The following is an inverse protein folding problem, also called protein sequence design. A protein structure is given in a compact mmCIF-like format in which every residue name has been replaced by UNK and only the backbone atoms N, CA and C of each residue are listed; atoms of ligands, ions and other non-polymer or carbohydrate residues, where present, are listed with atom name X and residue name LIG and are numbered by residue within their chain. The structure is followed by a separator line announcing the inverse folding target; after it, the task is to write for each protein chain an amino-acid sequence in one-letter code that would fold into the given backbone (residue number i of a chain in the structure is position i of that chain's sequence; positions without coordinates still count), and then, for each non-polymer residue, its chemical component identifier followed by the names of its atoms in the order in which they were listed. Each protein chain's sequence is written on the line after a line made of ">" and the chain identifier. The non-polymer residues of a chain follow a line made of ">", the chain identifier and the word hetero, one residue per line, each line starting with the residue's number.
data_IF_946373758348
#
_entry.id   IF_946373758348
#
_cell.length_a   1.000
_cell.length_b   1.000
_cell.length_c   1.000
_cell.angle_alpha   90.00
_cell.angle_beta   90.00
_cell.angle_gamma   90.00
#
_symmetry.space_group_name_H-M   'P 1'
#
loop_
_entity.id
_entity.type
_entity.pdbx_description
1 polymer ?
#
# COMPACT_ATOMS: atom_id res chain seq x y z
N UNK A 1 -54.61 1.23 54.02
CA UNK A 1 -53.18 0.44 53.54
C UNK A 1 -53.38 -0.01 52.34
N UNK A 2 -53.85 -0.94 51.90
CA UNK A 2 -54.49 -2.21 50.71
C UNK A 2 -54.89 -0.71 49.51
N UNK A 3 -55.54 -0.01 49.45
CA UNK A 3 -56.14 1.35 48.62
C UNK A 3 -54.97 2.30 47.71
N UNK A 4 -54.02 2.36 48.86
CA UNK A 4 -53.07 3.30 47.99
C UNK A 4 -51.45 2.53 47.62
N UNK A 5 -51.48 1.17 47.81
CA UNK A 5 -50.39 0.20 47.52
C UNK A 5 -51.06 -0.52 45.92
N UNK A 6 -52.14 -0.08 45.79
CA UNK A 6 -52.39 -0.65 43.85
C UNK A 6 -52.41 0.31 43.31
N UNK A 7 -52.28 1.65 43.35
CA UNK A 7 -52.34 2.65 42.20
C UNK A 7 -50.68 2.79 41.98
N UNK A 8 -49.30 2.96 43.53
CA UNK A 8 -48.23 2.53 43.54
C UNK A 8 -47.07 1.42 42.57
N UNK A 9 -48.41 0.62 42.68
CA UNK A 9 -47.83 -1.03 41.74
C UNK A 9 -48.44 -0.85 40.55
N UNK A 10 -49.13 0.02 39.89
CA UNK A 10 -49.79 0.06 38.54
C UNK A 10 -49.22 1.16 37.98
N UNK A 11 -48.59 2.28 38.75
CA UNK A 11 -47.78 3.14 38.29
C UNK A 11 -45.77 2.82 38.28
N UNK A 12 -45.66 1.52 39.39
CA UNK A 12 -44.23 0.89 38.56
C UNK A 12 -44.50 -0.15 37.52
N UNK A 13 -45.64 -0.77 37.35
CA UNK A 13 -45.56 -1.36 36.08
C UNK A 13 -46.02 -0.36 34.96
N UNK A 14 -46.36 0.33 34.95
CA UNK A 14 -47.15 1.47 34.28
C UNK A 14 -45.20 2.15 33.34
N UNK A 15 -44.23 2.56 34.37
CA UNK A 15 -43.42 2.90 34.16
C UNK A 15 -42.25 1.73 33.91
N UNK A 16 -42.24 0.80 34.01
CA UNK A 16 -41.22 -0.30 33.80
C UNK A 16 -41.51 -0.98 32.33
N UNK A 17 -43.14 -0.83 31.51
CA UNK A 17 -43.89 -1.15 30.44
C UNK A 17 -42.63 0.43 29.77
N UNK A 18 -42.96 1.32 30.23
CA UNK A 18 -42.72 2.84 29.23
C UNK A 18 -41.02 2.32 28.93
N UNK A 19 -40.15 1.68 30.25
CA UNK A 19 -38.68 1.77 30.24
C UNK A 19 -38.19 0.71 29.22
N UNK A 20 -38.94 -0.27 29.00
CA UNK A 20 -38.52 -1.41 27.83
C UNK A 20 -38.81 -0.82 26.67
N UNK A 21 -40.12 -0.35 26.42
CA UNK A 21 -40.29 0.50 24.90
C UNK A 21 -39.32 1.39 24.31
N UNK A 22 -39.10 2.20 25.65
CA UNK A 22 -37.62 3.26 24.79
C UNK A 22 -36.61 2.63 24.64
N UNK A 23 -35.79 1.63 25.89
CA UNK A 23 -35.29 0.66 25.51
C UNK A 23 -35.22 -0.25 24.04
N UNK A 24 -36.32 -0.71 24.01
CA UNK A 24 -36.53 -1.23 22.65
C UNK A 24 -36.51 -0.25 21.01
N UNK A 25 -37.07 0.97 21.68
CA UNK A 25 -37.00 1.83 20.47
C UNK A 25 -35.43 2.55 19.98
N UNK A 26 -34.56 2.52 21.38
CA UNK A 26 -33.22 3.29 20.69
C UNK A 26 -32.23 2.17 20.33
N UNK A 27 -32.39 0.44 20.77
CA UNK A 27 -31.73 -0.13 20.11
C UNK A 27 -32.02 -0.86 18.43
N UNK A 28 -33.26 -0.30 18.27
CA UNK A 28 -33.87 -0.25 16.60
C UNK A 28 -32.99 0.97 16.03
N UNK A 29 -33.45 2.08 16.47
CA UNK A 29 -32.15 3.14 16.04
C UNK A 29 -30.97 2.80 15.85
N UNK A 30 -30.17 2.27 16.78
CA UNK A 30 -29.11 1.99 17.03
C UNK A 30 -28.68 1.33 15.70
N UNK A 31 -29.21 0.41 15.80
CA UNK A 31 -29.26 -0.77 14.70
C UNK A 31 -29.24 -0.66 13.24
N UNK A 32 -30.55 0.80 13.15
CA UNK A 32 -30.68 0.92 11.52
C UNK A 32 -29.36 2.21 11.75
N UNK A 33 -28.65 2.96 12.20
CA UNK A 33 -27.42 3.21 12.10
C UNK A 33 -26.28 2.12 11.75
N UNK A 34 -25.76 1.53 12.93
CA UNK A 34 -24.93 0.43 12.32
C UNK A 34 -25.30 0.07 11.46
N UNK A 35 -26.10 -0.70 10.54
CA UNK A 35 -26.73 -0.75 9.39
C UNK A 35 -25.98 -0.13 8.00
N UNK A 36 -26.71 1.18 8.31
CA UNK A 36 -25.95 2.37 7.70
C UNK A 36 -24.42 2.71 7.77
N UNK A 37 -23.98 2.41 8.53
CA UNK A 37 -22.54 2.68 8.85
C UNK A 37 -21.74 1.38 8.59
N UNK A 38 -22.12 -0.05 7.90
CA UNK A 38 -21.39 -1.02 8.17
C UNK A 38 -21.86 -1.03 6.48
N UNK A 39 -22.90 -0.59 5.60
CA UNK A 39 -22.78 -0.40 4.10
C UNK A 39 -21.81 0.46 3.59
N UNK A 40 -21.86 1.70 4.07
CA UNK A 40 -20.77 3.00 3.72
C UNK A 40 -19.07 2.33 4.18
N UNK A 41 -18.96 1.56 5.07
CA UNK A 41 -18.21 0.81 5.44
C UNK A 41 -17.27 -0.15 4.27
N UNK A 42 -18.51 -1.41 3.59
CA UNK A 42 -18.06 -2.34 2.84
C UNK A 42 -18.12 -1.37 1.13
N UNK A 43 -18.91 -0.33 0.96
CA UNK A 43 -19.17 0.22 0.37
C UNK A 43 -16.93 1.25 -0.22
N UNK A 44 -16.60 1.69 1.17
CA UNK A 44 -15.52 2.38 1.05
C UNK A 44 -14.25 1.59 0.53
N UNK A 45 -14.24 -0.60 1.26
CA UNK A 45 -13.38 -0.93 0.97
C UNK A 45 -13.79 -1.42 -0.24
N UNK A 46 -14.59 -1.89 -1.23
CA UNK A 46 -14.70 -1.74 -2.45
C UNK A 46 -13.99 -0.33 -3.59
N UNK A 47 -14.13 0.85 -2.79
CA UNK A 47 -13.63 1.20 -3.63
C UNK A 47 -12.15 1.21 -3.45
N UNK A 48 -11.77 1.02 -2.30
CA UNK A 48 -10.12 0.76 -2.02
C UNK A 48 -9.54 -0.36 -3.14
N UNK A 49 -9.95 -1.40 -3.01
CA UNK A 49 -10.18 -2.47 -3.24
C UNK A 49 -9.85 -2.20 -5.17
N UNK A 50 -10.13 -1.47 -5.49
CA UNK A 50 -10.44 -0.78 -7.14
C UNK A 50 -9.40 0.08 -7.07
N UNK A 51 -9.44 0.99 -6.49
CA UNK A 51 -8.10 1.58 -6.49
C UNK A 51 -6.68 0.93 -6.10
N UNK A 52 -6.55 0.28 -5.68
CA UNK A 52 -5.67 -0.78 -5.16
C UNK A 52 -5.19 -1.79 -6.84
N UNK A 53 -6.37 -2.44 -7.15
CA UNK A 53 -6.04 -3.23 -8.72
C UNK A 53 -5.82 -1.47 -9.54
N UNK A 54 -6.21 -0.66 -9.87
CA UNK A 54 -5.98 -0.14 -10.74
C UNK A 54 -4.56 0.69 -11.03
N UNK A 55 -3.92 0.86 -9.55
CA UNK A 55 -2.75 0.89 -9.07
C UNK A 55 -1.56 0.20 -9.33
N UNK A 56 -2.55 -1.49 -8.88
CA UNK A 56 -1.06 -2.29 -9.83
C UNK A 56 -0.88 -2.40 -11.22
N UNK A 57 -2.43 -1.97 -12.00
CA UNK A 57 -2.53 -2.03 -13.31
C UNK A 57 -1.36 -1.15 -13.36
N UNK A 58 -1.18 0.32 -12.88
CA UNK A 58 -0.43 1.34 -13.30
C UNK A 58 0.88 1.26 -13.14
N UNK A 59 1.19 0.26 -11.89
CA UNK A 59 2.73 0.27 -11.78
C UNK A 59 3.16 -1.10 -12.77
N UNK A 60 1.84 -1.96 -12.83
CA UNK A 60 2.56 -3.31 -13.92
C UNK A 60 3.89 -3.34 -14.02
N UNK A 61 4.94 -3.88 -13.82
CA UNK A 61 6.35 -3.27 -14.89
C UNK A 61 6.18 -3.39 -15.99
N UNK A 62 5.07 -4.31 -16.70
CA UNK A 62 5.20 -4.29 -18.46
C UNK A 62 4.64 -2.86 -19.16
N UNK A 63 4.07 -2.65 -18.27
CA UNK A 63 3.76 -1.17 -18.32
C UNK A 63 4.29 -0.08 -18.28
N UNK A 64 5.09 0.33 -16.92
CA UNK A 64 6.33 0.92 -16.85
C UNK A 64 7.48 0.42 -18.02
N UNK A 65 7.97 0.01 -18.03
CA UNK A 65 8.44 -0.82 -19.24
C UNK A 65 8.30 -0.19 -20.67
N UNK A 66 6.89 -0.70 -20.94
CA UNK A 66 6.40 0.11 -22.00
C UNK A 66 6.62 1.51 -22.49
N UNK A 67 6.47 2.36 -21.05
CA UNK A 67 6.12 4.18 -20.87
C UNK A 67 7.76 4.49 -20.99
N UNK A 68 8.75 4.03 -20.33
CA UNK A 68 10.09 4.05 -20.24
C UNK A 68 10.79 3.97 -21.37
N UNK A 69 9.98 2.65 -22.38
CA UNK A 69 10.64 2.61 -23.48
C UNK A 69 9.97 3.70 -24.82
N UNK A 70 8.81 4.34 -24.23
CA UNK A 70 8.53 5.45 -25.66
C UNK A 70 8.84 7.14 -24.83
N UNK A 71 9.26 6.90 -23.68
CA UNK A 71 9.51 8.13 -23.29
C UNK A 71 10.61 8.69 -22.99
N UNK A 72 11.77 7.95 -22.82
CA UNK A 72 12.49 7.91 -22.49
C UNK A 72 14.17 7.06 -23.19
N UNK A 73 13.55 6.27 -24.02
CA UNK A 73 14.19 5.44 -25.10
C UNK A 73 15.47 4.52 -24.68
N UNK A 74 15.46 4.39 -23.30
CA UNK A 74 16.20 3.51 -22.46
C UNK A 74 16.34 2.52 -22.38
N UNK A 75 16.41 1.78 -23.33
CA UNK A 75 16.75 0.19 -23.34
C UNK A 75 17.65 -0.20 -22.69
N UNK A 76 17.70 -1.34 -22.13
CA UNK A 76 19.10 -2.63 -21.98
C UNK A 76 20.53 -1.58 -22.79
N UNK A 77 21.34 -0.96 -21.80
CA UNK A 77 22.66 -0.49 -22.73
C UNK A 77 23.05 -1.71 -23.75
N UNK A 78 23.07 -1.62 -25.30
CA UNK A 78 23.96 -2.38 -25.79
C UNK A 78 25.00 -2.62 -25.24
N UNK A 79 25.98 -3.26 -25.54
CA UNK A 79 27.46 -3.36 -25.56
C UNK A 79 27.74 -2.51 -26.16
N UNK A 80 28.08 -1.86 -27.27
CA UNK A 80 28.43 -0.93 -27.74
C UNK A 80 28.09 0.50 -27.37
N UNK A 81 27.44 0.78 -26.53
CA UNK A 81 26.84 1.76 -25.36
C UNK A 81 27.58 1.70 -24.47
N UNK A 82 28.58 0.57 -24.14
CA UNK A 82 28.85 0.59 -22.71
C UNK A 82 30.44 0.94 -23.09
N UNK A 83 30.84 2.64 -22.95
CA UNK A 83 32.22 2.87 -22.97
C UNK A 83 32.83 2.47 -21.40
N UNK A 84 33.95 2.67 -21.67
CA UNK A 84 35.13 2.83 -20.81
C UNK A 84 35.26 3.63 -20.12
N UNK A 85 35.47 4.41 -19.01
CA UNK A 85 35.52 5.45 -18.04
C UNK A 85 36.77 5.92 -18.53
N UNK A 86 37.96 5.16 -19.06
CA UNK A 86 38.82 6.26 -19.75
C UNK A 86 38.08 6.84 -21.14
N UNK A 87 37.38 6.08 -21.85
CA UNK A 87 36.72 6.31 -23.05
C UNK A 87 35.92 7.10 -22.68
N UNK A 88 35.21 7.78 -22.19
CA UNK A 88 34.28 8.31 -21.51
C UNK A 88 34.76 9.69 -21.08
N UNK A 89 35.60 9.83 -20.45
CA UNK A 89 36.65 10.69 -19.71
C UNK A 89 37.90 11.22 -21.00
N UNK A 90 38.35 10.78 -22.08
CA UNK A 90 39.01 11.23 -23.32
C UNK A 90 37.57 11.89 -23.93
N UNK A 91 36.37 11.52 -24.39
CA UNK A 91 35.37 12.33 -25.15
C UNK A 91 34.74 12.99 -23.96
N UNK A 92 34.99 13.46 -22.75
CA UNK A 92 34.87 14.98 -22.37
C UNK A 92 36.13 16.05 -22.14
N UNK A 93 36.82 15.18 -22.75
CA UNK A 93 38.44 16.48 -22.29
C UNK A 93 38.52 16.37 -21.01
N UNK A 94 38.43 15.42 -19.88
CA UNK A 94 38.95 15.05 -18.50
C UNK A 94 39.74 13.98 -18.22
N UNK A 95 40.43 14.29 -17.62
CA UNK A 95 41.47 13.16 -16.64
C UNK A 95 40.95 12.35 -16.22
N UNK A 96 40.80 10.76 -16.14
CA UNK A 96 40.13 9.79 -15.76
C UNK A 96 41.04 9.76 -14.57
N UNK A 97 40.50 10.18 -13.52
CA UNK A 97 40.57 9.81 -12.13
C UNK A 97 41.04 8.75 -11.75
N UNK A 98 41.91 7.91 -10.62
CA UNK A 98 41.98 6.30 -10.60
C UNK A 98 40.97 6.27 -9.64
N UNK A 99 40.56 5.04 -9.68
CA UNK A 99 38.94 4.49 -8.88
C UNK A 99 39.64 4.83 -7.37
N UNK A 100 38.97 5.55 -6.44
CA UNK A 100 38.83 5.34 -5.43
C UNK A 100 37.95 3.98 -5.43
N UNK A 101 38.19 2.98 -5.14
CA UNK A 101 37.38 1.66 -5.03
C UNK A 101 36.40 2.10 -3.81
N UNK A 102 35.28 2.59 -4.60
CA UNK A 102 34.20 2.72 -3.36
C UNK A 102 33.85 1.12 -2.85
N UNK A 103 34.19 1.57 -1.48
CA UNK A 103 34.17 -0.10 -0.81
C UNK A 103 32.73 -0.99 -1.42
N UNK A 104 32.60 -2.21 -1.74
CA UNK A 104 31.69 -2.53 -2.10
C UNK A 104 30.44 -2.89 -1.30
N UNK A 105 30.92 -2.67 -0.09
CA UNK A 105 29.76 -1.81 1.13
C UNK A 105 28.86 -0.47 0.92
N UNK A 106 30.06 0.38 -0.07
CA UNK A 106 29.37 1.43 -0.29
C UNK A 106 28.48 1.74 -1.40
N UNK A 107 28.69 1.36 -1.95
CA UNK A 107 27.52 0.75 -3.65
C UNK A 107 26.55 0.32 -3.19
N UNK A 108 25.35 1.33 -2.62
CA UNK A 108 23.90 1.08 -2.29
C UNK A 108 23.11 0.79 -3.35
N UNK A 109 23.48 1.34 -5.09
CA UNK A 109 22.86 1.14 -5.98
C UNK A 109 22.96 -0.12 -6.71
N UNK A 110 24.50 -0.66 -6.87
CA UNK A 110 25.13 -1.88 -7.16
C UNK A 110 24.43 -2.75 -5.83
N UNK A 111 24.42 -2.66 -5.15
CA UNK A 111 23.43 -3.69 -3.99
C UNK A 111 22.42 -3.73 -4.42
N UNK A 112 21.73 -2.43 -4.36
CA UNK A 112 19.68 -2.47 -4.51
C UNK A 112 19.54 -2.91 -5.54
N UNK A 113 20.08 -2.87 -6.81
CA UNK A 113 19.90 -3.80 -8.15
C UNK A 113 20.33 -5.38 -7.85
N UNK A 114 21.09 -5.62 -7.54
CA UNK A 114 21.27 -6.80 -7.08
C UNK A 114 20.37 -7.85 -6.83
N UNK A 115 20.52 -7.49 -5.31
CA UNK A 115 19.26 -7.68 -4.15
C UNK A 115 17.34 -7.49 -5.43
N UNK A 116 17.57 -6.46 -5.97
CA UNK A 116 16.02 -7.05 -6.99
C UNK A 116 15.82 -8.07 -7.45
N UNK A 117 17.21 -8.72 -8.44
CA UNK A 117 16.78 -9.65 -9.35
C UNK A 117 17.07 -10.78 -8.60
N UNK A 118 16.64 -11.49 -8.46
CA UNK A 118 16.03 -12.91 -8.19
C UNK A 118 17.41 -13.79 -9.05
N UNK A 119 17.71 -13.57 -10.40
CA UNK A 119 18.34 -14.58 -11.21
C UNK A 119 20.37 -13.60 -10.94
N UNK A 120 19.91 -12.42 -10.25
CA UNK A 120 21.61 -11.96 -10.03
C UNK A 120 22.43 -12.93 -9.42
N UNK A 121 21.71 -13.43 -8.20
CA UNK A 121 22.28 -14.33 -7.29
C UNK A 121 23.03 -15.69 -7.68
N UNK A 122 22.41 -16.42 -8.98
CA UNK A 122 23.13 -17.62 -9.17
C UNK A 122 24.71 -17.35 -10.26
N UNK A 123 25.09 -16.12 -10.68
CA UNK A 123 26.05 -15.34 -11.01
C UNK A 123 27.38 -15.28 -10.19
N UNK A 124 27.22 -14.99 -8.83
CA UNK A 124 28.03 -14.76 -7.83
C UNK A 124 28.66 -15.76 -6.76
N UNK A 125 27.97 -17.57 -7.16
CA UNK A 125 28.50 -18.30 -6.54
C UNK A 125 30.00 -19.33 -6.82
N UNK A 126 30.18 -18.59 -8.54
CA UNK A 126 31.60 -19.58 -8.65
C UNK A 126 32.83 -18.71 -9.15
N UNK A 127 33.39 -18.69 -8.07
CA UNK A 127 34.58 -18.47 -8.41
C UNK A 127 35.31 -18.77 -6.95
N UNK A 128 36.18 -19.69 -6.58
CA UNK A 128 37.33 -19.69 -5.55
C UNK A 128 38.15 -20.23 -7.03
#
# INVERSE_FOLDING_TARGET
>A
MIRVLTPALCLMLAAAAAGRYHAEASVREARVELSSVRSALADEEERERRLRMEVEVLESASRLTSLNAQTVGLGAARPEQMTTREDFAAMIGREAKPDHRLDAQADTIGNAITMSDPDAVLLSGGRQ
#
